data_IF_952423156588
#
_entry.id   IF_952423156588
#
_cell.length_a   1.000
_cell.length_b   1.000
_cell.length_c   1.000
_cell.angle_alpha   90.00
_cell.angle_beta   90.00
_cell.angle_gamma   90.00
#
_symmetry.space_group_name_H-M   'P 1'
#
loop_
_entity.id
_entity.type
_entity.pdbx_description
1 polymer ?
#
# COMPACT_ATOMS: atom_id res chain seq x y z
N UNK A 1 -28.26 -10.96 -3.86
CA UNK A 1 -26.75 -11.32 -2.85
C UNK A 1 -26.50 -11.59 -1.42
N UNK A 2 -27.39 -12.28 -0.69
CA UNK A 2 -27.67 -11.96 0.71
C UNK A 2 -26.22 -12.11 1.40
N UNK A 3 -25.25 -12.16 1.12
CA UNK A 3 -23.70 -11.93 1.94
C UNK A 3 -23.50 -11.11 2.22
N UNK A 4 -23.62 -10.21 0.95
CA UNK A 4 -23.00 -8.61 1.54
C UNK A 4 -23.64 -8.05 2.10
N UNK A 5 -25.41 -7.72 2.35
CA UNK A 5 -25.86 -7.05 3.51
C UNK A 5 -25.42 -7.58 4.62
N UNK A 6 -25.21 -9.12 4.95
CA UNK A 6 -24.49 -9.53 6.34
C UNK A 6 -23.53 -9.08 6.46
N UNK A 7 -22.71 -8.55 5.46
CA UNK A 7 -21.43 -8.05 5.90
C UNK A 7 -21.13 -6.10 6.36
N UNK A 8 -21.94 -5.72 5.66
CA UNK A 8 -22.81 -3.92 5.83
C UNK A 8 -23.43 -3.99 7.12
N UNK A 9 -23.85 -4.97 7.67
CA UNK A 9 -24.83 -5.10 9.15
C UNK A 9 -24.55 -5.78 10.21
N UNK A 10 -23.01 -5.82 9.91
CA UNK A 10 -22.42 -6.71 11.28
C UNK A 10 -22.25 -5.16 12.71
N UNK A 11 -23.11 -5.46 13.04
CA UNK A 11 -23.12 -4.42 14.42
C UNK A 11 -22.20 -5.67 15.70
N UNK A 12 -21.14 -5.60 16.15
CA UNK A 12 -20.57 -5.96 17.35
C UNK A 12 -21.63 -6.42 18.11
N UNK A 13 -22.21 -7.29 18.49
CA UNK A 13 -23.11 -8.04 19.75
C UNK A 13 -22.99 -8.07 21.35
N UNK A 14 -21.29 -7.29 21.48
CA UNK A 14 -20.67 -6.65 22.73
C UNK A 14 -19.79 -5.47 22.62
N UNK A 15 -19.86 -4.44 22.54
CA UNK A 15 -19.25 -3.47 22.73
C UNK A 15 -17.76 -3.14 23.29
N UNK A 16 -17.97 -4.06 24.88
CA UNK A 16 -16.91 -3.77 25.50
C UNK A 16 -16.03 -5.49 24.87
N UNK A 17 -16.22 -6.00 23.76
CA UNK A 17 -15.37 -7.27 23.47
C UNK A 17 -14.78 -6.80 21.88
N UNK A 18 -14.00 -6.02 22.02
CA UNK A 18 -12.99 -5.78 20.92
C UNK A 18 -12.48 -6.66 20.47
N UNK A 19 -12.80 -7.27 19.30
CA UNK A 19 -11.98 -8.55 18.47
C UNK A 19 -10.94 -7.72 18.25
N UNK A 20 -9.96 -8.43 17.92
CA UNK A 20 -8.11 -8.43 17.66
C UNK A 20 -8.88 -7.40 16.09
N UNK A 21 -9.77 -7.59 15.47
CA UNK A 21 -9.58 -6.94 14.11
C UNK A 21 -9.91 -5.69 14.30
N UNK A 22 -10.76 -5.24 14.96
CA UNK A 22 -11.58 -3.71 15.51
C UNK A 22 -9.94 -3.17 16.06
N UNK A 23 -9.90 -3.60 17.13
CA UNK A 23 -8.41 -2.93 17.47
C UNK A 23 -7.76 -2.49 16.50
N UNK A 24 -7.01 -3.58 15.38
CA UNK A 24 -6.60 -3.28 14.20
C UNK A 24 -7.03 -2.20 13.79
N UNK A 25 -8.09 -2.30 13.30
CA UNK A 25 -8.96 -1.14 12.34
C UNK A 25 -9.02 0.13 12.61
N UNK A 26 -9.27 0.23 13.95
CA UNK A 26 -8.81 1.40 14.93
C UNK A 26 -7.81 2.61 14.34
N UNK A 27 -6.59 1.52 14.94
CA UNK A 27 -5.11 1.71 15.02
C UNK A 27 -5.04 2.19 13.82
N UNK A 28 -5.39 1.62 12.40
CA UNK A 28 -5.23 2.26 11.25
C UNK A 28 -5.93 3.22 10.73
N UNK A 29 -7.26 3.20 11.24
CA UNK A 29 -7.65 4.56 11.10
C UNK A 29 -7.12 5.76 11.86
N UNK A 30 -6.64 5.77 13.07
CA UNK A 30 -5.97 6.69 13.71
C UNK A 30 -5.30 7.33 13.00
N UNK A 31 -4.05 6.32 12.29
CA UNK A 31 -2.82 6.70 11.60
C UNK A 31 -2.68 6.67 10.16
N UNK A 32 -4.02 7.33 9.05
CA UNK A 32 -4.41 6.83 8.00
C UNK A 32 -3.65 7.58 6.97
N UNK A 33 -2.75 9.05 7.24
CA UNK A 33 -2.06 9.75 6.59
C UNK A 33 -0.59 9.22 6.67
N UNK A 34 -0.57 8.71 7.55
CA UNK A 34 1.17 7.68 8.06
C UNK A 34 0.64 6.18 6.98
N UNK A 35 -0.04 5.43 7.34
CA UNK A 35 -0.28 4.82 6.34
C UNK A 35 -0.10 4.66 4.61
N UNK A 36 -0.96 5.59 4.21
CA UNK A 36 -0.44 5.97 3.00
C UNK A 36 0.51 6.47 2.91
N UNK A 37 1.03 7.24 3.21
CA UNK A 37 2.95 7.59 3.15
C UNK A 37 3.30 6.65 3.20
N UNK A 38 3.23 5.28 3.91
CA UNK A 38 4.40 4.02 4.24
C UNK A 38 3.65 3.29 2.61
N UNK A 39 2.48 3.57 2.36
CA UNK A 39 1.84 2.60 0.87
C UNK A 39 2.51 3.19 -0.24
N UNK A 40 2.43 4.63 0.06
CA UNK A 40 2.70 5.43 -1.22
C UNK A 40 4.39 5.12 -1.51
N UNK A 41 5.64 5.12 -0.53
CA UNK A 41 6.72 4.57 -0.48
C UNK A 41 7.12 3.22 -0.47
N UNK A 42 6.60 2.32 -0.43
CA UNK A 42 6.45 0.93 -0.91
C UNK A 42 6.17 0.94 -2.08
N UNK A 43 5.10 0.99 -2.54
CA UNK A 43 4.44 1.55 -4.31
C UNK A 43 5.65 2.20 -5.10
N UNK A 44 6.50 3.26 -4.32
CA UNK A 44 7.46 3.93 -4.98
C UNK A 44 8.73 3.36 -5.58
N UNK A 45 9.29 2.60 -3.93
CA UNK A 45 10.73 1.65 -4.44
C UNK A 45 9.99 0.41 -4.96
N UNK A 46 9.07 -0.35 -5.11
CA UNK A 46 8.68 -1.31 -5.87
C UNK A 46 8.44 -1.44 -7.55
N UNK A 47 7.42 -0.29 -7.74
CA UNK A 47 7.23 -0.31 -9.04
C UNK A 47 8.50 1.16 -9.64
N UNK A 48 9.17 1.49 -8.91
CA UNK A 48 9.99 2.70 -9.65
C UNK A 48 11.69 2.26 -9.44
N UNK A 49 11.74 1.95 -7.76
CA UNK A 49 13.30 1.98 -7.66
C UNK A 49 14.00 0.90 -8.23
N UNK A 50 13.27 -0.54 -9.15
CA UNK A 50 13.82 -1.27 -9.53
C UNK A 50 14.93 -0.46 -10.97
N UNK A 51 14.59 0.69 -10.98
CA UNK A 51 15.62 1.25 -12.22
C UNK A 51 16.11 2.64 -11.89
N UNK A 52 16.08 3.30 -10.39
CA UNK A 52 16.32 4.32 -10.34
C UNK A 52 17.55 4.52 -9.34
N UNK A 53 18.72 4.73 -10.01
CA UNK A 53 20.16 5.46 -9.54
C UNK A 53 19.88 7.13 -9.71
N UNK A 54 19.47 7.48 -8.19
CA UNK A 54 18.77 8.79 -8.21
C UNK A 54 20.30 9.24 -7.27
N UNK A 55 20.63 10.69 -7.31
CA UNK A 55 21.19 11.43 -6.26
C UNK A 55 20.46 12.18 -5.34
N UNK A 56 21.17 12.43 -4.12
CA UNK A 56 20.44 12.38 -3.24
C UNK A 56 20.26 13.53 -2.99
N UNK A 57 19.86 14.49 -3.99
CA UNK A 57 19.20 15.58 -3.93
C UNK A 57 17.67 15.55 -4.26
N UNK A 58 17.76 14.58 -4.94
CA UNK A 58 16.15 14.38 -6.40
C UNK A 58 15.49 13.70 -4.89
N UNK A 59 15.89 12.67 -3.94
CA UNK A 59 15.65 11.88 -3.13
C UNK A 59 14.53 12.87 -1.89
N UNK A 60 14.94 13.87 -2.00
CA UNK A 60 14.68 15.23 -1.35
C UNK A 60 13.36 15.72 -1.83
N UNK A 61 13.64 16.09 -3.16
CA UNK A 61 12.41 16.57 -3.74
C UNK A 61 11.47 15.29 -3.84
N UNK A 62 11.56 14.20 -4.06
CA UNK A 62 10.57 12.70 -4.21
C UNK A 62 9.60 12.69 -3.01
N UNK A 63 10.30 12.83 -1.71
CA UNK A 63 9.80 12.35 -0.45
C UNK A 63 8.95 14.15 -0.12
N UNK A 64 9.11 15.26 -0.76
CA UNK A 64 8.29 16.19 -0.25
C UNK A 64 6.66 16.17 -1.83
N UNK A 65 7.08 15.09 -2.84
CA UNK A 65 5.90 14.68 -3.76
C UNK A 65 4.95 13.94 -3.35
N UNK A 66 5.88 12.78 -2.54
CA UNK A 66 5.13 11.76 -2.09
C UNK A 66 3.83 12.59 -1.04
N UNK A 67 4.64 13.19 0.14
CA UNK A 67 3.76 13.64 1.30
C UNK A 67 2.83 15.12 0.52
N UNK A 68 3.06 15.31 -0.52
CA UNK A 68 1.62 16.14 -0.91
C UNK A 68 0.51 15.08 -1.41
N UNK A 69 1.66 14.41 -2.06
CA UNK A 69 0.35 13.30 -2.50
C UNK A 69 -0.55 12.38 -1.25
N UNK A 70 0.34 12.09 -0.19
CA UNK A 70 -0.30 11.32 1.06
C UNK A 70 -1.37 12.39 1.52
N UNK A 71 -1.00 13.57 1.80
CA UNK A 71 -1.88 14.71 1.98
C UNK A 71 -3.07 14.79 1.08
N UNK A 72 -3.85 14.99 -0.11
CA UNK A 72 -4.61 14.80 -0.88
C UNK A 72 -5.10 13.01 -0.98
N UNK A 73 -4.30 12.32 -1.11
CA UNK A 73 -5.23 11.15 -0.75
C UNK A 73 -5.75 10.51 0.73
N UNK A 74 -5.86 11.44 1.40
CA UNK A 74 -5.98 11.39 3.05
C UNK A 74 -7.60 11.87 3.32
N UNK A 75 -7.37 13.13 2.13
CA UNK A 75 -8.92 13.59 1.98
C UNK A 75 -9.62 12.67 1.26
N UNK A 76 -9.23 11.87 -0.09
CA UNK A 76 -10.18 11.10 -0.80
C UNK A 76 -10.22 9.53 0.10
N UNK A 77 -9.07 9.29 1.14
CA UNK A 77 -9.37 8.27 1.87
C UNK A 77 -11.11 8.49 2.96
N UNK A 78 -11.59 9.87 3.12
CA UNK A 78 -13.07 10.06 3.66
C UNK A 78 -14.45 9.13 3.03
N UNK A 79 -13.91 9.52 1.78
CA UNK A 79 -15.20 9.14 0.96
C UNK A 79 -15.52 7.62 -0.32
N UNK A 80 -13.47 7.53 0.02
CA UNK A 80 -13.23 6.08 -0.91
C UNK A 80 -12.11 5.10 0.05
N UNK A 81 -12.12 4.16 -0.22
CA UNK A 81 -11.43 2.85 0.25
C UNK A 81 -10.00 2.86 0.22
N UNK A 82 -9.12 4.46 -0.14
CA UNK A 82 -7.78 4.25 -0.84
C UNK A 82 -6.94 3.48 -0.12
N UNK A 83 -6.71 3.43 1.07
CA UNK A 83 -5.92 2.85 1.92
C UNK A 83 -6.34 1.43 1.69
N UNK A 84 -7.15 0.48 1.57
CA UNK A 84 -7.29 -1.08 1.15
C UNK A 84 -6.99 -0.82 -0.35
N UNK A 85 -7.17 0.21 -1.38
CA UNK A 85 -6.88 -0.07 -2.89
C UNK A 85 -5.16 -0.29 -3.15
N UNK A 86 -4.61 0.98 -2.22
CA UNK A 86 -3.09 1.05 -2.03
C UNK A 86 -2.34 -0.57 -1.73
N UNK A 87 -3.41 -0.98 -0.13
CA UNK A 87 -2.48 -2.54 0.17
C UNK A 87 -2.69 -3.31 -1.25
N UNK A 88 -3.90 -3.63 -1.60
CA UNK A 88 -4.38 -4.19 -2.80
C UNK A 88 -2.78 -4.50 -4.04
N UNK A 89 -3.01 -2.84 -4.41
CA UNK A 89 -1.93 -2.64 -5.86
C UNK A 89 -0.65 -2.98 -5.21
N UNK A 90 0.32 -2.09 -3.78
CA UNK A 90 1.43 -2.95 -3.28
C UNK A 90 1.73 -4.91 -3.40
N UNK A 91 0.55 -5.14 -2.99
CA UNK A 91 0.48 -6.61 -2.79
C UNK A 91 0.91 -7.32 -4.59
N UNK A 92 -0.03 -6.91 -5.74
CA UNK A 92 0.35 -6.53 -7.00
C UNK A 92 1.70 -6.81 -7.18
N UNK A 93 2.12 -5.72 -7.17
CA UNK A 93 3.47 -5.06 -7.28
C UNK A 93 4.61 -6.27 -6.69
N UNK A 94 4.31 -6.66 -5.33
CA UNK A 94 5.29 -7.60 -4.77
C UNK A 94 5.09 -8.79 -5.63
N UNK A 95 3.78 -9.36 -6.07
CA UNK A 95 3.59 -10.49 -6.81
C UNK A 95 4.37 -10.19 -7.77
N UNK A 96 4.22 -9.22 -8.85
CA UNK A 96 4.96 -9.14 -10.53
C UNK A 96 6.84 -9.03 -10.23
N UNK A 97 6.97 -8.25 -9.04
CA UNK A 97 8.61 -8.39 -8.45
C UNK A 97 8.97 -9.22 -8.72
N UNK A 98 8.49 -10.24 -8.10
CA UNK A 98 8.84 -11.92 -7.37
C UNK A 98 8.83 -12.83 -8.94
N UNK A 99 7.59 -12.67 -9.42
CA UNK A 99 7.72 -13.42 -11.03
C UNK A 99 8.67 -12.93 -11.90
N UNK A 100 9.02 -11.44 -12.09
CA UNK A 100 10.45 -11.19 -12.86
C UNK A 100 11.57 -11.19 -12.24
N UNK A 101 12.33 -12.86 -12.02
CA UNK A 101 13.63 -12.95 -11.83
C UNK A 101 13.70 -12.61 -13.67
N UNK A 102 15.01 -11.65 -13.38
CA UNK A 102 15.48 -11.77 -14.68
C UNK A 102 15.89 -12.95 -15.23
N UNK A 103 15.84 -13.50 -16.27
CA UNK A 103 16.58 -14.76 -16.67
C UNK A 103 17.83 -14.40 -17.31
N UNK A 104 18.76 -13.96 -16.49
CA UNK A 104 20.01 -13.91 -16.85
C UNK A 104 21.05 -15.20 -16.65
N UNK A 105 20.35 -16.51 -16.68
CA UNK A 105 20.95 -17.51 -16.92
C UNK A 105 21.04 -18.46 -18.04
N UNK A 106 21.15 -17.48 -19.26
CA UNK A 106 21.50 -18.15 -20.54
C UNK A 106 21.87 -17.77 -21.51
N UNK A 107 23.14 -16.79 -21.27
CA UNK A 107 24.20 -16.06 -22.31
C UNK A 107 25.81 -16.42 -22.07
N UNK A 108 25.98 -17.47 -21.05
CA UNK A 108 27.68 -17.69 -20.39
C UNK A 108 27.58 -19.01 -20.87
N UNK A 109 27.97 -20.05 -22.23
CA UNK A 109 28.44 -21.30 -22.21
C UNK A 109 28.60 -21.93 -22.98
N UNK A 110 28.63 -21.19 -24.75
CA UNK A 110 28.80 -21.51 -25.92
C UNK A 110 29.96 -20.36 -26.33
N UNK A 111 31.16 -20.69 -26.32
CA UNK A 111 32.43 -20.33 -27.17
C UNK A 111 33.39 -21.31 -26.76
#
# INVERSE_FOLDING_TARGET
MEWFELVSSYEPSNPNALTTYDSIRIFFDHYRAYVIFVYLIAVYYLGFATRVRMPLLKNVLLYVLLFIGAIIFSFLDTSLPVKSAMFVAVLLLVIVKVRIKPDNKRKRGER
#
